data_IF_318732886126
#
_entry.id   IF_318732886126
#
_cell.length_a   1.000
_cell.length_b   1.000
_cell.length_c   1.000
_cell.angle_alpha   90.00
_cell.angle_beta   90.00
_cell.angle_gamma   90.00
#
_symmetry.space_group_name_H-M   'P 1'
#
loop_
_entity.id
_entity.type
_entity.pdbx_description
1 polymer ?
#
# COMPACT_ATOMS: atom_id res chain seq x y z
N UNK A 1 -1.54 -71.74 -31.16
CA UNK A 1 -0.87 -71.71 -29.62
C UNK A 1 0.34 -70.74 -29.88
N UNK A 2 0.00 -69.37 -29.40
CA UNK A 2 1.01 -68.62 -29.10
C UNK A 2 2.35 -68.87 -28.00
N UNK A 3 3.49 -69.73 -28.31
CA UNK A 3 4.86 -69.41 -27.34
C UNK A 3 5.84 -68.49 -27.32
N UNK A 4 6.55 -68.29 -26.41
CA UNK A 4 7.25 -68.04 -26.12
C UNK A 4 9.24 -68.19 -27.43
N UNK A 5 9.57 -67.36 -28.00
CA UNK A 5 9.83 -67.11 -28.94
C UNK A 5 11.23 -68.02 -28.34
N UNK A 6 11.82 -67.78 -26.51
CA UNK A 6 13.05 -68.26 -26.33
C UNK A 6 12.72 -69.66 -25.66
N UNK A 7 12.03 -69.77 -24.57
CA UNK A 7 11.87 -70.80 -24.41
C UNK A 7 10.87 -71.78 -24.19
N UNK A 8 9.83 -71.60 -25.28
CA UNK A 8 8.50 -72.31 -25.88
C UNK A 8 7.64 -72.36 -24.81
N UNK A 9 7.61 -71.77 -23.39
CA UNK A 9 6.66 -71.52 -22.83
C UNK A 9 5.24 -71.12 -23.19
N UNK A 10 4.37 -71.80 -22.78
CA UNK A 10 2.87 -71.35 -23.60
C UNK A 10 2.64 -70.03 -22.48
N UNK A 11 1.59 -69.51 -23.58
CA UNK A 11 1.04 -68.27 -22.55
C UNK A 11 -0.27 -68.47 -21.73
N UNK A 12 -0.99 -70.12 -21.76
CA UNK A 12 -1.34 -70.61 -20.03
C UNK A 12 -0.81 -70.41 -19.04
N UNK A 13 0.65 -70.70 -19.49
CA UNK A 13 1.45 -70.48 -18.34
C UNK A 13 2.14 -69.61 -17.86
N UNK A 14 2.24 -68.44 -18.66
CA UNK A 14 3.08 -67.22 -18.29
C UNK A 14 2.70 -65.86 -19.09
N UNK A 15 2.76 -65.20 -18.99
CA UNK A 15 2.22 -63.54 -19.71
C UNK A 15 3.37 -63.44 -20.78
N UNK A 16 2.48 -63.24 -22.42
CA UNK A 16 3.71 -62.84 -22.69
C UNK A 16 3.15 -61.51 -23.59
N UNK A 17 4.34 -60.80 -24.02
CA UNK A 17 4.83 -59.15 -24.77
C UNK A 17 5.18 -59.67 -26.30
N UNK A 18 4.45 -59.07 -26.95
CA UNK A 18 4.88 -58.43 -28.13
C UNK A 18 6.24 -57.93 -28.24
N UNK A 19 7.23 -57.99 -28.57
CA UNK A 19 8.41 -57.76 -28.67
C UNK A 19 9.16 -57.71 -30.30
N UNK A 20 9.55 -56.21 -30.51
CA UNK A 20 10.40 -56.36 -31.78
C UNK A 20 11.70 -57.04 -32.32
N UNK A 21 12.05 -58.15 -32.69
CA UNK A 21 13.24 -58.63 -33.20
C UNK A 21 13.82 -58.86 -34.84
N UNK A 22 14.98 -59.16 -34.88
CA UNK A 22 15.37 -59.44 -36.04
C UNK A 22 14.33 -60.07 -37.04
N UNK A 23 13.61 -60.91 -37.18
CA UNK A 23 12.69 -61.52 -37.35
C UNK A 23 11.05 -61.12 -37.55
N UNK A 24 10.99 -59.81 -37.04
CA UNK A 24 9.67 -59.22 -37.21
C UNK A 24 9.37 -59.43 -35.71
N UNK A 25 7.86 -59.24 -35.13
CA UNK A 25 7.28 -58.80 -34.07
C UNK A 25 7.26 -60.51 -33.59
N UNK A 26 7.60 -61.01 -32.51
CA UNK A 26 7.63 -62.51 -32.10
C UNK A 26 7.16 -61.71 -30.41
N UNK A 27 6.87 -63.43 -29.52
CA UNK A 27 6.07 -62.97 -28.34
C UNK A 27 7.64 -63.59 -27.14
N UNK A 28 7.14 -62.78 -26.65
CA UNK A 28 8.32 -63.60 -25.36
C UNK A 28 7.41 -63.07 -23.86
N UNK A 29 8.33 -64.11 -22.53
CA UNK A 29 7.86 -64.04 -21.58
C UNK A 29 8.49 -62.68 -20.88
N UNK A 30 8.57 -62.63 -19.39
CA UNK A 30 8.34 -61.65 -19.15
C UNK A 30 9.93 -62.02 -18.58
N UNK A 31 10.43 -63.24 -18.18
CA UNK A 31 11.49 -63.55 -17.85
C UNK A 31 12.29 -63.69 -18.82
N UNK A 32 12.28 -63.99 -20.04
CA UNK A 32 13.47 -63.47 -21.17
C UNK A 32 13.14 -62.68 -21.60
N UNK A 33 12.27 -61.54 -21.50
CA UNK A 33 12.81 -59.85 -21.77
C UNK A 33 13.27 -59.40 -21.01
N UNK A 34 13.46 -59.83 -19.97
CA UNK A 34 14.30 -59.26 -18.55
C UNK A 34 15.76 -59.27 -18.70
N UNK A 35 15.87 -60.45 -19.43
CA UNK A 35 17.46 -60.80 -20.04
C UNK A 35 18.01 -59.98 -21.24
N UNK A 36 16.91 -60.52 -21.79
CA UNK A 36 17.32 -59.62 -23.35
C UNK A 36 16.94 -58.50 -23.75
N UNK A 37 16.63 -57.38 -23.23
CA UNK A 37 16.09 -56.60 -22.79
C UNK A 37 15.24 -55.42 -24.10
N UNK A 38 14.50 -56.60 -25.06
CA UNK A 38 13.79 -56.32 -26.08
C UNK A 38 12.72 -55.13 -26.24
N UNK A 39 12.85 -54.34 -27.02
CA UNK A 39 11.98 -53.29 -27.34
C UNK A 39 10.57 -53.56 -27.10
N UNK A 40 9.38 -53.49 -26.19
CA UNK A 40 8.17 -53.77 -26.14
C UNK A 40 7.29 -52.81 -26.75
N UNK A 41 6.44 -53.58 -27.69
CA UNK A 41 5.57 -52.63 -27.82
C UNK A 41 3.89 -53.23 -26.99
N UNK A 42 3.70 -51.62 -26.56
CA UNK A 42 2.54 -51.97 -26.08
C UNK A 42 0.97 -51.51 -26.91
N UNK A 43 0.43 -52.02 -26.94
CA UNK A 43 -0.70 -51.92 -27.77
C UNK A 43 -1.42 -51.26 -26.89
N UNK A 44 -1.73 -49.67 -27.50
CA UNK A 44 -2.37 -48.76 -26.92
C UNK A 44 -3.97 -49.11 -26.57
N UNK A 45 -4.12 -48.92 -25.77
CA UNK A 45 -6.03 -48.88 -25.78
C UNK A 45 -6.46 -48.20 -26.45
N UNK A 46 -7.61 -48.23 -27.37
CA UNK A 46 -7.55 -47.76 -28.74
C UNK A 46 -8.57 -46.88 -27.65
N UNK A 47 -9.30 -47.10 -26.29
CA UNK A 47 -10.59 -46.38 -25.59
C UNK A 47 -9.98 -45.02 -25.26
N UNK A 48 -8.78 -45.37 -24.61
CA UNK A 48 -8.03 -44.24 -24.34
C UNK A 48 -7.25 -42.93 -24.98
N UNK A 49 -7.04 -42.95 -26.21
CA UNK A 49 -6.71 -42.04 -27.45
C UNK A 49 -8.01 -41.42 -27.56
N UNK A 50 -8.86 -41.88 -27.57
CA UNK A 50 -9.92 -41.21 -28.34
C UNK A 50 -10.81 -39.89 -26.88
N UNK A 51 -10.17 -40.28 -25.52
CA UNK A 51 -10.41 -39.44 -24.80
C UNK A 51 -9.18 -38.35 -24.67
N UNK A 52 -8.18 -38.89 -25.01
CA UNK A 52 -6.83 -37.59 -24.91
C UNK A 52 -6.87 -37.10 -26.02
N UNK A 53 -7.47 -37.35 -27.50
CA UNK A 53 -7.31 -36.60 -28.32
C UNK A 53 -8.71 -35.36 -28.02
N UNK A 54 -9.88 -35.65 -27.67
CA UNK A 54 -11.11 -34.85 -27.12
C UNK A 54 -10.17 -33.83 -26.56
N UNK A 55 -9.39 -34.10 -25.65
CA UNK A 55 -8.87 -33.12 -24.69
C UNK A 55 -7.78 -32.19 -26.00
N UNK A 56 -8.39 -31.23 -26.73
CA UNK A 56 -7.44 -30.04 -27.06
C UNK A 56 -6.56 -30.13 -26.69
N UNK A 57 -5.44 -29.97 -27.37
CA UNK A 57 -4.22 -29.16 -26.32
C UNK A 57 -4.36 -27.53 -26.56
N UNK A 58 -4.76 -27.07 -25.27
CA UNK A 58 -5.36 -26.11 -25.18
C UNK A 58 -3.81 -24.82 -25.89
N UNK A 59 -3.83 -24.32 -26.78
CA UNK A 59 -3.27 -23.56 -27.41
C UNK A 59 -2.31 -22.41 -26.15
N UNK A 60 -1.26 -22.02 -26.10
CA UNK A 60 -0.44 -21.48 -25.02
C UNK A 60 -1.02 -20.26 -25.09
N UNK A 61 -1.98 -19.53 -25.82
CA UNK A 61 -2.63 -18.49 -25.90
C UNK A 61 -3.56 -18.53 -24.50
N UNK A 62 -4.28 -19.77 -24.44
CA UNK A 62 -5.52 -20.13 -23.43
C UNK A 62 -5.05 -20.17 -22.45
N UNK A 63 -3.61 -20.80 -22.13
CA UNK A 63 -3.25 -20.92 -20.70
C UNK A 63 -2.72 -19.39 -20.54
N UNK A 64 -2.39 -18.47 -20.91
CA UNK A 64 -2.38 -17.23 -20.99
C UNK A 64 -3.54 -16.59 -20.11
N UNK A 65 -4.02 -16.47 -20.89
CA UNK A 65 -6.27 -15.85 -20.90
C UNK A 65 -6.24 -16.18 -19.68
N UNK A 66 -6.11 -17.51 -19.25
CA UNK A 66 -7.03 -18.34 -17.48
C UNK A 66 -6.00 -17.71 -16.64
N UNK A 67 -4.75 -17.16 -16.76
CA UNK A 67 -3.78 -16.44 -15.97
C UNK A 67 -4.21 -15.44 -15.05
N UNK A 68 -4.13 -14.45 -16.22
CA UNK A 68 -4.93 -12.77 -16.07
C UNK A 68 -6.32 -12.69 -16.40
N UNK A 69 -7.22 -13.75 -16.60
CA UNK A 69 -8.59 -14.03 -16.42
C UNK A 69 -9.18 -13.50 -14.85
N UNK A 70 -8.28 -12.94 -14.04
CA UNK A 70 -8.57 -12.63 -12.84
C UNK A 70 -8.79 -11.25 -13.51
N UNK A 71 -9.88 -10.87 -13.26
CA UNK A 71 -11.07 -9.84 -13.54
C UNK A 71 -9.83 -8.51 -13.07
N UNK A 72 -8.94 -7.48 -13.64
CA UNK A 72 -8.93 -6.49 -13.12
C UNK A 72 -9.47 -5.87 -12.12
N UNK A 73 -9.08 -5.53 -11.18
CA UNK A 73 -9.75 -5.49 -9.71
C UNK A 73 -10.75 -3.83 -10.64
N UNK A 74 -11.66 -3.69 -10.26
CA UNK A 74 -12.47 -3.03 -11.16
C UNK A 74 -12.07 -1.56 -9.55
N UNK A 75 -12.04 -0.46 -10.23
CA UNK A 75 -12.29 0.79 -8.83
C UNK A 75 -13.00 0.78 -8.35
N UNK A 76 -14.40 0.01 -8.61
CA UNK A 76 -15.29 0.01 -7.52
C UNK A 76 -14.67 -1.31 -6.48
N UNK A 77 -13.98 -2.43 -7.05
CA UNK A 77 -13.92 -3.01 -6.06
C UNK A 77 -12.42 -2.90 -5.01
N UNK A 78 -11.70 -1.95 -5.59
CA UNK A 78 -10.79 -1.21 -4.86
C UNK A 78 -11.18 -0.70 -3.48
N UNK A 79 -12.56 0.30 -4.10
CA UNK A 79 -13.26 1.35 -2.86
C UNK A 79 -14.15 0.72 -2.04
N UNK A 80 -14.42 -0.61 -2.40
CA UNK A 80 -15.39 -1.36 -1.64
C UNK A 80 -14.51 -2.44 -0.56
N UNK A 81 -13.07 -2.66 -1.20
CA UNK A 81 -12.36 -3.28 -0.03
C UNK A 81 -11.89 -2.62 0.98
N UNK A 82 -12.17 -1.14 0.18
CA UNK A 82 -11.99 0.19 1.46
C UNK A 82 -12.49 0.77 2.58
N UNK A 83 -13.87 0.26 2.07
CA UNK A 83 -14.89 0.70 3.05
C UNK A 83 -15.22 -0.32 3.83
N UNK A 84 -15.08 -1.68 3.72
CA UNK A 84 -15.56 -2.56 4.79
C UNK A 84 -13.95 -2.90 5.93
N UNK A 85 -13.48 -1.59 5.98
CA UNK A 85 -12.76 -1.48 7.28
C UNK A 85 -13.86 -0.72 8.06
N UNK A 86 -14.28 -1.14 9.59
CA UNK A 86 -14.88 -0.84 9.76
C UNK A 86 -14.56 0.38 10.39
N UNK A 87 -15.56 1.64 10.27
CA UNK A 87 -15.12 2.92 10.71
C UNK A 87 -15.21 2.93 12.24
N UNK A 88 -14.10 2.57 12.61
CA UNK A 88 -13.98 2.88 14.16
C UNK A 88 -14.72 3.78 14.49
N UNK A 89 -16.02 3.81 15.67
CA UNK A 89 -16.37 5.05 16.33
C UNK A 89 -15.21 6.21 16.75
N UNK A 90 -15.48 6.96 15.92
CA UNK A 90 -14.56 8.09 16.61
C UNK A 90 -15.01 8.89 17.90
N UNK A 91 -14.07 8.51 18.99
CA UNK A 91 -14.12 9.34 20.41
C UNK A 91 -14.90 10.36 20.19
N UNK A 92 -16.38 10.95 20.82
CA UNK A 92 -16.63 11.45 21.20
C UNK A 92 -16.24 13.09 21.26
N UNK A 93 -15.24 13.12 22.30
CA UNK A 93 -14.54 13.98 22.75
C UNK A 93 -13.28 14.91 21.68
N UNK A 94 -13.35 14.09 20.22
CA UNK A 94 -12.34 14.96 19.37
C UNK A 94 -12.99 14.96 17.86
N UNK A 95 -12.29 15.77 17.29
CA UNK A 95 -12.86 16.61 16.34
C UNK A 95 -12.46 15.54 15.49
N UNK A 96 -14.25 15.67 14.38
CA UNK A 96 -13.90 14.60 13.39
C UNK A 96 -13.01 14.27 12.56
N UNK A 97 -12.44 14.96 12.41
CA UNK A 97 -11.32 15.03 11.58
C UNK A 97 -10.03 14.98 12.14
N UNK A 98 -9.72 14.74 13.40
CA UNK A 98 -8.30 15.45 14.43
C UNK A 98 -7.36 14.43 13.16
N UNK A 99 -7.32 13.27 12.47
CA UNK A 99 -6.00 12.14 11.99
C UNK A 99 -5.83 13.53 10.72
N UNK A 100 -6.59 14.23 10.26
CA UNK A 100 -6.10 15.49 8.73
C UNK A 100 -5.53 16.29 9.45
N UNK A 101 -6.09 16.65 10.88
CA UNK A 101 -5.47 18.05 11.56
C UNK A 101 -3.95 17.39 11.67
N UNK A 102 -3.52 16.81 12.43
CA UNK A 102 -2.24 16.16 12.67
C UNK A 102 -1.72 16.11 11.39
N UNK A 103 -1.76 15.30 10.37
CA UNK A 103 -1.52 15.05 9.02
C UNK A 103 -0.91 16.44 8.28
N UNK A 104 -1.40 17.40 8.73
CA UNK A 104 -1.85 18.74 8.16
C UNK A 104 -0.81 19.59 8.81
N UNK A 105 -1.07 19.55 10.21
CA UNK A 105 0.61 20.26 10.98
C UNK A 105 1.49 19.64 11.05
N UNK A 106 1.84 18.57 10.56
CA UNK A 106 3.03 17.90 10.49
C UNK A 106 3.72 17.98 9.11
N UNK A 107 3.22 18.35 8.16
CA UNK A 107 3.25 18.43 6.68
C UNK A 107 3.98 19.78 6.43
N UNK A 108 3.32 21.01 7.82
CA UNK A 108 3.71 22.50 7.59
C UNK A 108 5.02 22.65 8.41
N UNK A 109 4.72 21.36 9.36
CA UNK A 109 6.32 21.68 10.07
C UNK A 109 7.14 20.64 9.12
N UNK A 110 7.45 20.29 8.04
CA UNK A 110 8.33 19.10 6.87
C UNK A 110 8.50 18.22 8.11
N UNK A 111 8.07 17.65 8.97
CA UNK A 111 9.00 16.33 9.91
C UNK A 111 8.21 15.60 9.50
N UNK A 112 9.36 14.53 8.98
CA UNK A 112 9.01 12.91 8.79
C UNK A 112 8.23 12.56 10.45
N UNK A 113 7.48 11.46 9.79
CA UNK A 113 6.90 10.94 11.22
C UNK A 113 8.10 9.78 12.15
N UNK A 114 9.18 9.34 11.60
CA UNK A 114 10.45 9.05 12.34
C UNK A 114 11.14 10.22 13.11
N UNK A 115 10.68 11.21 12.76
CA UNK A 115 11.12 12.65 13.83
C UNK A 115 10.18 12.95 14.68
N UNK A 116 8.75 12.68 14.24
CA UNK A 116 7.85 13.34 14.83
C UNK A 116 7.52 12.43 16.73
N UNK A 117 8.32 10.56 16.37
CA UNK A 117 7.66 9.64 17.11
C UNK A 117 9.10 9.98 18.25
N UNK A 118 10.52 10.30 17.56
CA UNK A 118 11.43 10.60 18.10
C UNK A 118 11.32 12.02 19.34
N UNK A 119 10.76 12.48 18.69
CA UNK A 119 9.90 14.30 20.07
C UNK A 119 9.14 13.80 20.58
N UNK A 120 8.00 12.82 20.14
CA UNK A 120 7.59 12.68 21.62
C UNK A 120 7.34 11.63 22.26
N UNK A 121 8.34 11.14 22.09
CA UNK A 121 8.69 9.34 22.70
C UNK A 121 7.72 8.43 22.54
N UNK A 122 6.93 8.36 21.41
CA UNK A 122 5.78 7.74 21.39
C UNK A 122 6.65 6.95 19.76
N UNK A 123 5.65 5.36 19.83
CA UNK A 123 6.40 4.68 18.52
C UNK A 123 5.50 4.48 17.58
N UNK A 124 6.48 4.78 15.95
CA UNK A 124 6.05 5.40 14.84
C UNK A 124 4.66 4.83 14.47
N UNK A 125 4.49 3.35 14.86
CA UNK A 125 3.14 2.27 14.31
C UNK A 125 1.77 3.05 15.20
N UNK A 126 1.83 4.19 16.50
CA UNK A 126 1.14 4.20 16.79
C UNK A 126 0.50 5.68 16.30
N UNK A 127 1.42 6.06 16.24
CA UNK A 127 1.55 7.42 15.41
C UNK A 127 1.28 6.98 13.88
N UNK A 128 1.73 6.21 13.41
CA UNK A 128 0.94 6.02 12.04
C UNK A 128 -0.64 5.50 12.15
N UNK A 129 -0.91 4.66 12.84
CA UNK A 129 -2.32 4.09 13.13
C UNK A 129 -3.54 6.26 13.37
N UNK A 130 -2.69 6.10 14.04
CA UNK A 130 -3.53 7.68 14.70
C UNK A 130 -3.91 8.87 13.41
N UNK A 131 -2.70 8.58 12.44
CA UNK A 131 -2.66 9.74 11.27
C UNK A 131 -3.12 8.62 10.20
N UNK A 132 -3.89 7.24 10.48
CA UNK A 132 -4.52 6.31 9.32
C UNK A 132 -6.21 7.17 9.96
N UNK A 133 -6.25 7.37 11.27
CA UNK A 133 -8.03 7.29 11.72
C UNK A 133 -8.28 6.34 12.93
N UNK A 134 -6.83 5.25 13.04
CA UNK A 134 -7.19 4.35 13.77
C UNK A 134 -6.64 4.78 15.33
N UNK A 135 -8.16 4.25 16.55
CA UNK A 135 -7.58 4.57 17.45
C UNK A 135 -7.18 3.89 18.60
N UNK A 136 -5.64 3.75 18.93
CA UNK A 136 -5.09 2.59 20.32
C UNK A 136 -5.68 3.00 21.44
N UNK A 137 -5.49 1.64 21.73
CA UNK A 137 -5.73 2.19 22.94
C UNK A 137 -4.59 2.77 24.38
N UNK A 138 -5.79 3.76 24.89
CA UNK A 138 -4.81 4.60 25.33
C UNK A 138 -4.61 6.50 24.74
N UNK A 139 -5.53 6.32 23.73
CA UNK A 139 -5.91 7.85 23.10
C UNK A 139 -5.17 8.90 23.85
N UNK A 140 -5.76 9.46 24.98
CA UNK A 140 -5.68 10.30 25.55
C UNK A 140 -4.38 10.84 25.79
N UNK A 141 -3.12 9.90 26.15
CA UNK A 141 -2.20 10.13 26.39
C UNK A 141 -1.12 10.73 25.16
N UNK A 142 -1.57 10.14 24.34
CA UNK A 142 -0.94 10.40 22.71
C UNK A 142 -1.22 11.66 22.12
N UNK A 143 -2.96 11.91 22.29
CA UNK A 143 -3.40 13.05 22.04
C UNK A 143 -2.83 14.25 22.52
N UNK A 144 -2.76 13.98 23.86
CA UNK A 144 -2.18 15.40 25.08
C UNK A 144 -0.58 15.75 23.70
N UNK A 145 0.73 14.56 24.28
CA UNK A 145 1.59 14.95 23.82
C UNK A 145 1.26 15.76 22.33
N UNK A 146 0.67 15.34 21.48
CA UNK A 146 0.51 15.71 20.06
C UNK A 146 -0.02 16.93 20.12
N UNK A 147 -0.96 17.59 21.10
CA UNK A 147 -1.48 18.59 21.60
C UNK A 147 -0.45 19.65 22.04
N UNK A 148 0.46 19.39 22.97
CA UNK A 148 1.59 19.95 23.78
C UNK A 148 2.46 20.20 22.57
N UNK A 149 3.15 19.43 21.91
CA UNK A 149 3.86 19.14 20.84
C UNK A 149 3.19 20.64 19.73
N UNK A 150 2.55 20.27 18.71
CA UNK A 150 2.09 20.95 18.34
C UNK A 150 1.64 22.61 18.12
N UNK A 151 0.56 22.74 19.62
CA UNK A 151 0.10 23.89 20.11
C UNK A 151 -1.02 23.99 18.90
N UNK A 152 -1.47 22.92 19.23
CA UNK A 152 -3.05 22.84 18.96
C UNK A 152 -4.24 21.95 19.42
N UNK A 153 -4.89 22.48 18.90
CA UNK A 153 -6.22 21.59 19.99
C UNK A 153 -6.80 20.91 19.38
N UNK A 154 -6.88 19.28 19.68
CA UNK A 154 -7.63 18.36 18.86
C UNK A 154 -9.18 17.62 19.25
N UNK A 155 -9.30 18.44 20.85
CA UNK A 155 -10.48 18.32 21.62
C UNK A 155 -11.83 18.96 21.06
N UNK A 156 -12.92 18.68 20.67
CA UNK A 156 -14.39 19.20 20.41
C UNK A 156 -14.22 20.65 21.81
N UNK A 157 -15.18 21.57 21.10
CA UNK A 157 -15.72 22.98 22.26
C UNK A 157 -16.31 21.37 23.33
N UNK A 158 -16.32 21.98 24.71
CA UNK A 158 -16.47 21.56 25.92
C UNK A 158 -15.77 20.27 26.96
N UNK A 159 -15.35 19.64 25.84
CA UNK A 159 -14.26 18.54 26.63
C UNK A 159 -12.81 18.95 26.56
N UNK A 160 -12.70 20.05 27.35
CA UNK A 160 -11.65 20.38 27.67
C UNK A 160 -10.57 19.59 28.68
N UNK A 161 -9.32 19.48 28.57
CA UNK A 161 -8.27 18.72 29.69
C UNK A 161 -8.85 19.62 31.42
N UNK A 162 -9.35 18.93 32.22
CA UNK A 162 -9.44 19.23 33.66
C UNK A 162 -8.16 20.32 34.01
N UNK A 163 -6.91 19.95 33.50
CA UNK A 163 -5.71 20.61 34.09
C UNK A 163 -5.84 21.82 33.67
N UNK A 164 -6.06 22.33 32.10
CA UNK A 164 -6.31 23.28 31.38
C UNK A 164 -7.49 24.23 31.84
N UNK A 165 -8.80 23.92 32.21
CA UNK A 165 -10.05 24.16 33.06
C UNK A 165 -9.15 24.84 34.23
N UNK A 166 -8.64 24.12 35.30
CA UNK A 166 -7.94 24.59 36.42
C UNK A 166 -6.97 25.44 36.11
N UNK A 167 -6.12 25.81 35.20
CA UNK A 167 -5.41 27.13 34.75
C UNK A 167 -5.93 28.39 34.65
N UNK A 168 -7.04 28.21 33.36
CA UNK A 168 -7.60 29.06 33.48
C UNK A 168 -8.23 29.84 34.48
N UNK A 169 -9.18 28.93 35.53
CA UNK A 169 -9.07 29.30 36.99
C UNK A 169 -8.53 30.46 37.37
N UNK A 170 -7.37 29.29 37.78
CA UNK A 170 -6.15 29.70 38.43
C UNK A 170 -5.71 31.26 38.00
N UNK A 171 -6.11 31.10 36.64
CA UNK A 171 -4.88 32.93 36.05
C UNK A 171 -6.43 33.76 36.22
N UNK A 172 -8.01 33.41 36.20
CA UNK A 172 -8.82 34.87 36.85
C UNK A 172 -8.44 35.14 38.04
N UNK A 173 -8.47 34.54 38.62
CA UNK A 173 -8.01 34.62 40.61
C UNK A 173 -6.83 35.51 40.63
N UNK A 174 -5.80 35.46 39.78
CA UNK A 174 -4.13 36.44 39.41
C UNK A 174 -3.89 37.56 37.96
N UNK A 175 -5.72 37.67 37.86
CA UNK A 175 -5.60 39.01 36.44
C UNK A 175 -5.22 40.49 36.80
N UNK A 176 -5.03 39.88 37.55
CA UNK A 176 -3.96 41.99 38.56
C UNK A 176 -3.19 41.97 37.94
N UNK A 177 -1.99 40.69 37.21
CA UNK A 177 -0.75 41.04 36.94
C UNK A 177 -0.60 41.62 35.71
N UNK A 178 -0.86 42.06 34.38
CA UNK A 178 -0.72 42.27 33.33
C UNK A 178 0.94 41.59 32.84
N UNK A 179 0.80 40.81 31.68
CA UNK A 179 1.85 40.76 30.73
C UNK A 179 2.07 39.35 30.16
N UNK A 180 1.95 40.11 28.70
CA UNK A 180 2.05 38.92 27.41
C UNK A 180 1.37 37.95 26.87
N UNK A 181 0.62 37.50 25.91
CA UNK A 181 -0.36 36.31 25.59
C UNK A 181 0.38 36.19 24.42
N UNK A 182 0.68 34.84 24.48
CA UNK A 182 1.14 33.51 23.86
C UNK A 182 -0.41 33.73 22.97
N UNK A 183 -0.21 33.84 21.34
CA UNK A 183 -0.97 33.48 19.87
C UNK A 183 -1.26 32.26 20.11
N UNK A 184 -2.14 31.69 20.79
CA UNK A 184 -2.89 30.60 20.27
C UNK A 184 -3.17 29.90 19.01
N UNK A 185 -3.23 29.81 18.15
CA UNK A 185 -3.52 29.60 16.60
C UNK A 185 -4.82 28.20 16.90
N UNK A 186 -5.98 29.26 16.84
CA UNK A 186 -6.98 28.00 16.82
C UNK A 186 -7.36 27.60 15.02
N UNK A 187 -7.17 27.07 14.41
CA UNK A 187 -7.43 26.50 13.09
C UNK A 187 -9.31 26.41 12.91
N UNK A 188 -10.36 26.90 13.24
CA UNK A 188 -11.62 26.85 13.05
C UNK A 188 -11.73 26.63 11.06
N UNK A 189 -12.41 25.36 11.01
CA UNK A 189 -12.67 24.93 9.31
C UNK A 189 -13.58 25.91 8.90
N UNK A 190 -14.09 27.08 9.35
CA UNK A 190 -15.11 28.45 8.64
C UNK A 190 -14.31 29.58 8.86
N UNK A 191 -13.14 29.99 8.82
CA UNK A 191 -12.58 31.26 8.19
C UNK A 191 -11.80 31.54 6.87
N UNK A 192 -12.07 30.37 5.85
CA UNK A 192 -11.49 30.47 4.20
C UNK A 192 -11.76 31.73 3.63
N UNK A 193 -12.23 32.89 4.16
CA UNK A 193 -12.59 33.71 3.16
C UNK A 193 -12.61 35.19 3.91
N UNK A 194 -11.65 35.58 5.13
CA UNK A 194 -11.41 37.09 5.23
C UNK A 194 -9.98 36.87 5.37
N UNK A 195 -8.91 36.11 5.24
CA UNK A 195 -7.71 36.43 5.94
C UNK A 195 -6.38 36.36 4.85
N UNK A 196 -7.28 36.58 3.57
CA UNK A 196 -6.19 36.87 2.52
C UNK A 196 -5.85 38.04 2.21
N UNK A 197 -6.46 39.67 2.60
CA UNK A 197 -6.12 40.86 2.27
C UNK A 197 -5.29 41.44 2.74
N UNK A 198 -5.41 40.91 4.28
CA UNK A 198 -4.39 41.92 5.26
C UNK A 198 -2.77 41.05 5.27
N UNK A 199 -2.72 39.72 5.22
CA UNK A 199 -1.42 39.31 5.61
C UNK A 199 -0.48 39.02 4.42
N UNK A 200 -1.00 39.22 3.20
CA UNK A 200 -0.32 39.30 1.57
C UNK A 200 0.91 40.55 1.77
N UNK A 201 0.24 41.42 2.86
CA UNK A 201 1.98 42.99 2.26
C UNK A 201 3.14 42.53 3.25
N UNK A 202 2.67 41.66 4.75
CA UNK A 202 3.91 41.27 5.40
C UNK A 202 4.49 40.05 5.10
N UNK A 203 3.58 39.16 4.39
CA UNK A 203 4.91 37.64 3.83
C UNK A 203 5.68 38.31 2.63
N UNK A 204 5.13 38.98 1.73
CA UNK A 204 5.82 39.53 0.69
C UNK A 204 7.63 40.53 1.58
N UNK A 205 7.12 41.14 2.48
CA UNK A 205 8.41 41.88 3.24
C UNK A 205 9.44 40.77 3.73
N UNK A 206 9.10 39.72 4.67
CA UNK A 206 9.73 38.55 4.87
C UNK A 206 9.98 38.05 3.72
N UNK A 207 9.54 37.32 2.61
CA UNK A 207 10.27 36.19 1.72
C UNK A 207 10.99 36.99 0.64
N UNK A 208 10.53 38.13 0.63
CA UNK A 208 12.02 39.23 0.15
C UNK A 208 13.66 39.46 0.51
N UNK A 209 13.31 39.39 2.16
CA UNK A 209 14.39 39.72 2.69
C UNK A 209 15.50 37.79 2.61
N UNK A 210 14.69 36.89 2.76
CA UNK A 210 15.30 35.92 2.99
C UNK A 210 15.96 35.51 1.43
N UNK A 211 14.92 36.03 0.12
CA UNK A 211 15.60 35.62 -0.60
C UNK A 211 16.98 36.75 -1.42
N UNK A 212 16.57 37.85 -0.65
CA UNK A 212 18.08 38.76 -0.68
C UNK A 212 19.04 38.30 -0.50
N UNK A 213 18.86 37.46 1.09
CA UNK A 213 20.04 37.03 1.73
C UNK A 213 20.67 36.10 1.38
N UNK A 214 19.94 34.87 0.13
CA UNK A 214 20.33 33.76 0.11
C UNK A 214 21.33 34.02 -1.63
N UNK A 215 20.62 35.32 -2.13
CA UNK A 215 21.43 36.05 -3.56
C UNK A 215 22.40 36.29 -3.11
N UNK A 216 22.62 37.04 -2.14
CA UNK A 216 24.11 37.33 -1.31
C UNK A 216 24.82 36.70 -0.95
N UNK A 217 24.52 35.34 -0.78
CA UNK A 217 25.59 34.15 -0.52
C UNK A 217 26.06 33.19 -1.78
N UNK A 218 25.40 33.29 -2.92
CA UNK A 218 25.51 32.83 -3.54
C UNK A 218 26.42 33.86 -4.78
N UNK A 219 27.57 34.36 -4.24
CA UNK A 219 28.00 35.02 -5.52
C UNK A 219 28.51 34.42 -6.68
N UNK A 220 28.56 34.98 -7.54
CA UNK A 220 29.05 34.23 -9.13
C UNK A 220 28.45 32.96 -9.70
N UNK A 221 27.62 33.38 -10.91
CA UNK A 221 27.88 32.34 -11.91
C UNK A 221 26.36 31.94 -12.54
N UNK A 222 25.48 32.05 -13.06
CA UNK A 222 25.56 32.02 -14.26
C UNK A 222 23.87 32.91 -15.03
N UNK A 223 24.79 33.91 -16.09
CA UNK A 223 23.62 34.61 -16.52
C UNK A 223 22.83 33.60 -17.52
N UNK A 224 21.18 33.32 -16.83
CA UNK A 224 20.54 32.21 -18.07
C UNK A 224 19.54 33.59 -18.62
N UNK A 225 19.49 34.17 -19.74
CA UNK A 225 18.01 34.63 -20.42
C UNK A 225 16.52 34.44 -20.29
N UNK A 226 16.08 35.35 -19.91
CA UNK A 226 14.78 35.17 -19.44
C UNK A 226 14.12 35.37 -20.73
N UNK A 227 13.84 34.68 -21.84
CA UNK A 227 13.51 34.42 -22.99
C UNK A 227 12.18 33.66 -23.54
N UNK A 228 12.08 31.92 -22.52
CA UNK A 228 11.86 31.08 -23.66
C UNK A 228 10.50 30.38 -22.56
N UNK A 229 10.21 31.32 -21.33
CA UNK A 229 9.11 31.28 -20.58
C UNK A 229 7.58 31.34 -20.90
N UNK A 230 7.15 32.47 -21.94
CA UNK A 230 5.88 32.70 -22.20
C UNK A 230 5.35 31.99 -23.45
N UNK A 231 5.94 30.47 -24.03
CA UNK A 231 5.37 29.86 -24.87
C UNK A 231 4.44 29.04 -23.91
N UNK A 232 4.51 28.78 -22.78
CA UNK A 232 3.74 27.76 -22.33
C UNK A 232 2.19 27.84 -22.25
N UNK A 233 1.71 29.09 -21.88
CA UNK A 233 0.60 29.87 -21.50
C UNK A 233 -0.76 30.12 -22.45
N UNK A 234 -0.57 30.02 -23.77
CA UNK A 234 -1.10 30.88 -24.63
C UNK A 234 -2.22 28.84 -25.81
N UNK A 235 -2.18 27.71 -25.52
CA UNK A 235 -2.24 26.54 -26.49
C UNK A 235 -3.64 26.08 -25.28
N UNK A 236 -3.95 26.91 -25.00
CA UNK A 236 -5.62 26.25 -24.40
C UNK A 236 -6.36 27.16 -24.40
N UNK A 237 -6.84 28.02 -25.64
CA UNK A 237 -8.18 28.61 -25.87
C UNK A 237 -8.92 28.05 -26.95
#
# INVERSE_FOLDING_TARGET
MEKCYKCGVSSERAKLYDVISKKGIVKICERCNSFEKLPLVKKVDSNKVLEEVNKRPQTYQEKFDKKFSKKEPTLRDLIDKRRNVEKQENPEDLVDNFYWVIKRVRRLRKITLTQLSKEINEPEETLKMLEEGIIPSGVYRIVNKIEDYFHINLRKKGHEREDLQNRKRAILDNSLIKGEEDKIVVINEDEEKEIEDEKQEEKESFFSKIFKKFKKEKGNETNINNEEAEDLLNDKN
#
